data_IF_209141067525
#
_entry.id   IF_209141067525
#
_cell.length_a   1.000
_cell.length_b   1.000
_cell.length_c   1.000
_cell.angle_alpha   90.00
_cell.angle_beta   90.00
_cell.angle_gamma   90.00
#
_symmetry.space_group_name_H-M   'P 1'
#
loop_
_entity.id
_entity.type
_entity.pdbx_description
1 polymer ?
#
# COMPACT_ATOMS: atom_id res chain seq x y z
N UNK A 1 -6.37 -38.58 75.95
CA UNK A 1 -5.00 -38.32 76.32
C UNK A 1 -4.26 -37.78 75.32
N UNK A 2 -3.90 -36.69 75.43
CA UNK A 2 -4.25 -35.21 74.90
C UNK A 2 -2.56 -35.16 73.55
N UNK A 3 -2.50 -33.91 73.63
CA UNK A 3 -3.40 -32.39 73.07
C UNK A 3 -3.17 -31.53 71.69
N UNK A 4 -4.52 -31.56 70.92
CA UNK A 4 -4.36 -29.74 70.72
C UNK A 4 -3.52 -29.04 70.06
N UNK A 5 -4.86 -28.67 68.78
CA UNK A 5 -4.19 -27.25 67.92
C UNK A 5 -3.74 -25.86 69.54
N UNK A 6 -3.01 -24.80 68.90
CA UNK A 6 -3.15 -24.15 66.87
C UNK A 6 -1.88 -23.45 67.09
N UNK A 7 -1.85 -22.69 65.67
CA UNK A 7 -1.42 -21.21 65.57
C UNK A 7 -0.99 -20.23 64.23
N UNK A 8 -1.89 -19.53 63.88
CA UNK A 8 -1.81 -18.88 62.21
C UNK A 8 -0.95 -18.06 62.94
N UNK A 9 0.30 -17.45 62.15
CA UNK A 9 -0.43 -16.07 61.69
C UNK A 9 0.40 -15.52 60.45
N UNK A 10 -0.20 -14.91 59.49
CA UNK A 10 0.18 -13.39 58.40
C UNK A 10 0.35 -14.24 57.18
N UNK A 11 0.56 -13.31 55.77
CA UNK A 11 0.03 -11.80 55.67
C UNK A 11 -0.33 -12.08 54.09
N UNK A 12 -0.94 -11.21 53.01
CA UNK A 12 -0.83 -11.41 52.03
C UNK A 12 0.38 -10.85 51.34
N UNK A 13 0.63 -11.52 50.20
CA UNK A 13 1.89 -11.41 49.26
C UNK A 13 1.39 -10.11 48.70
N UNK A 14 2.99 -9.05 48.67
CA UNK A 14 2.13 -7.96 48.14
C UNK A 14 2.48 -7.86 46.81
N UNK A 15 0.90 -7.32 46.01
CA UNK A 15 0.85 -7.47 44.73
C UNK A 15 1.66 -6.61 44.28
N UNK A 16 2.68 -7.33 43.01
CA UNK A 16 3.36 -6.55 42.20
C UNK A 16 2.91 -5.13 41.73
N UNK A 17 3.08 -4.09 41.69
CA UNK A 17 2.81 -2.70 40.71
C UNK A 17 3.17 -3.24 39.86
N UNK A 18 2.02 -4.04 38.81
CA UNK A 18 2.20 -3.85 37.08
C UNK A 18 3.13 -2.54 36.67
N UNK A 19 3.85 -2.49 36.04
CA UNK A 19 4.47 -1.25 35.09
C UNK A 19 3.14 -0.75 34.48
N UNK A 20 2.77 0.68 34.79
CA UNK A 20 1.96 1.43 34.34
C UNK A 20 2.15 1.41 32.62
N UNK A 21 1.06 1.06 32.41
CA UNK A 21 1.07 0.61 30.55
C UNK A 21 1.06 1.47 29.93
N UNK A 22 1.74 1.76 28.79
CA UNK A 22 1.96 3.26 28.27
C UNK A 22 0.20 3.65 27.53
N UNK A 23 0.06 4.64 27.97
CA UNK A 23 -0.81 5.20 27.52
C UNK A 23 -1.17 4.69 26.31
N UNK A 24 -2.46 4.05 25.53
CA UNK A 24 -2.74 4.01 24.38
C UNK A 24 -2.82 5.71 23.60
N UNK A 25 -1.55 5.29 22.37
CA UNK A 25 -1.37 6.09 22.04
C UNK A 25 -2.96 7.31 21.28
N UNK A 26 -2.98 8.56 21.51
CA UNK A 26 -4.10 9.06 20.80
C UNK A 26 -5.18 8.41 19.71
N UNK A 27 -6.51 8.23 19.30
CA UNK A 27 -6.84 7.54 18.49
C UNK A 27 -6.61 8.24 16.91
N UNK A 28 -5.25 8.11 16.25
CA UNK A 28 -5.04 8.71 14.58
C UNK A 28 -5.67 9.08 14.65
N UNK A 29 -5.68 10.11 13.17
CA UNK A 29 -7.09 10.80 12.87
C UNK A 29 -7.73 9.84 11.72
N UNK A 30 -8.80 9.80 11.92
CA UNK A 30 -10.19 7.96 11.39
C UNK A 30 -9.25 7.82 10.42
N UNK A 31 -8.65 6.69 10.93
CA UNK A 31 -8.32 6.18 10.01
C UNK A 31 -9.28 5.59 8.88
N UNK A 32 -9.59 6.02 7.75
CA UNK A 32 -10.60 6.05 6.81
C UNK A 32 -11.14 4.54 6.26
N UNK A 33 -11.89 4.28 6.44
CA UNK A 33 -13.30 3.29 6.00
C UNK A 33 -12.00 2.37 4.95
N UNK A 34 -11.45 1.45 5.88
CA UNK A 34 -11.38 -0.11 5.16
C UNK A 34 -11.96 -0.58 3.94
N UNK A 35 -13.13 -0.09 3.29
CA UNK A 35 -13.67 -0.57 2.51
C UNK A 35 -14.02 -0.21 0.99
N UNK A 36 -13.16 1.20 0.70
CA UNK A 36 -13.33 1.68 -0.49
C UNK A 36 -11.75 1.91 -1.16
N UNK A 37 -12.02 0.64 -2.03
CA UNK A 37 -10.62 0.58 -3.06
C UNK A 37 -10.25 1.87 -3.70
N UNK A 38 -9.31 2.23 -3.94
CA UNK A 38 -8.51 3.52 -4.41
C UNK A 38 -9.35 3.51 -6.17
N UNK A 39 -10.40 4.15 -6.55
CA UNK A 39 -10.84 3.59 -7.92
C UNK A 39 -9.79 4.41 -9.18
N UNK A 40 -9.16 5.44 -8.16
CA UNK A 40 -7.95 5.62 -9.70
C UNK A 40 -6.56 5.43 -9.15
N UNK A 41 -6.21 4.43 -8.38
CA UNK A 41 -4.64 4.45 -8.00
C UNK A 41 -5.17 2.09 -8.44
N UNK A 42 -3.62 2.01 -8.92
CA UNK A 42 -3.23 0.68 -8.86
C UNK A 42 -2.36 0.41 -8.58
N UNK A 43 -1.61 -0.93 -8.16
CA UNK A 43 -0.05 -1.30 -8.63
C UNK A 43 0.18 -2.46 -9.48
N UNK A 44 0.78 -0.93 -10.43
CA UNK A 44 1.35 -2.04 -11.81
C UNK A 44 2.24 -2.74 -11.70
N UNK A 45 2.37 -4.35 -11.72
CA UNK A 45 3.41 -5.14 -11.46
C UNK A 45 4.18 -5.69 -12.63
N UNK A 46 3.36 -6.15 -13.87
CA UNK A 46 3.39 -6.68 -15.34
C UNK A 46 2.46 -5.56 -16.65
N UNK A 47 3.39 -5.97 -17.54
CA UNK A 47 2.40 -6.03 -18.97
C UNK A 47 2.78 -7.11 -19.52
N UNK A 48 1.37 -6.83 -20.16
CA UNK A 48 1.41 -8.11 -21.66
C UNK A 48 1.03 -7.25 -22.95
N UNK A 49 1.56 -7.39 -24.02
CA UNK A 49 1.62 -7.22 -25.21
C UNK A 49 -0.23 -7.97 -26.24
N UNK A 50 -0.71 -8.08 -25.09
CA UNK A 50 -2.31 -8.36 -25.87
C UNK A 50 -3.13 -7.83 -26.87
N UNK A 51 -3.45 -8.43 -27.90
CA UNK A 51 -4.15 -7.65 -28.72
C UNK A 51 -4.06 -6.58 -29.58
N UNK A 52 -2.70 -6.40 -29.59
CA UNK A 52 -1.71 -5.41 -30.24
C UNK A 52 -1.54 -4.43 -29.79
N UNK A 53 -2.30 -4.21 -28.50
CA UNK A 53 -1.29 -2.75 -27.79
C UNK A 53 -1.05 -3.61 -26.71
N UNK A 54 -0.40 -2.52 -25.93
CA UNK A 54 0.44 -2.83 -24.57
C UNK A 54 -0.51 -2.72 -23.54
N UNK A 55 -0.85 -3.64 -22.94
CA UNK A 55 -2.05 -4.13 -21.78
C UNK A 55 -1.13 -4.16 -20.28
N UNK A 56 -1.44 -2.94 -19.23
CA UNK A 56 -1.00 -3.28 -18.02
C UNK A 56 -1.40 -4.42 -16.65
N UNK A 57 -0.75 -5.14 -15.95
CA UNK A 57 -1.22 -5.80 -15.47
C UNK A 57 -1.10 -5.20 -13.83
N UNK A 58 -2.15 -5.10 -13.45
CA UNK A 58 -2.36 -4.25 -12.04
C UNK A 58 -3.31 -4.94 -11.41
N UNK A 59 -2.80 -4.32 -10.30
CA UNK A 59 -4.08 -4.58 -8.74
C UNK A 59 -4.27 -3.38 -8.19
N UNK A 60 -5.52 -3.51 -7.90
CA UNK A 60 -6.29 -2.30 -7.33
C UNK A 60 -6.12 -3.11 -5.80
N UNK A 61 -5.70 -1.89 -4.89
CA UNK A 61 -5.96 -1.56 -3.49
C UNK A 61 -6.54 -1.04 -2.53
N UNK A 62 -6.75 -0.70 -1.45
CA UNK A 62 -6.23 0.58 -0.73
C UNK A 62 -5.16 0.58 -0.16
N UNK A 63 -4.71 2.23 0.58
CA UNK A 63 -3.78 2.88 1.31
C UNK A 63 -4.46 2.20 2.38
N UNK A 64 -3.26 1.61 3.13
CA UNK A 64 -3.44 0.87 4.42
C UNK A 64 -3.23 2.08 5.64
N UNK A 65 -3.39 1.89 6.76
CA UNK A 65 -3.29 3.20 8.31
C UNK A 65 -1.87 3.50 8.11
N UNK A 66 -1.79 4.44 7.79
CA UNK A 66 -0.17 5.39 7.80
C UNK A 66 0.36 5.15 9.50
N UNK A 67 1.46 3.85 9.54
CA UNK A 67 2.16 3.73 10.43
C UNK A 67 3.06 5.04 10.96
N UNK A 68 2.86 5.55 12.11
CA UNK A 68 3.89 6.51 12.89
C UNK A 68 5.45 5.98 12.72
N UNK A 69 5.65 7.53 11.90
CA UNK A 69 6.95 7.22 11.28
C UNK A 69 7.35 6.42 9.91
N UNK A 70 7.03 5.84 9.42
CA UNK A 70 7.00 5.70 7.87
C UNK A 70 5.99 6.06 6.83
N UNK A 71 6.26 5.83 5.36
CA UNK A 71 4.76 5.83 4.13
C UNK A 71 3.91 4.87 4.85
N UNK A 72 2.71 4.96 4.19
CA UNK A 72 1.53 4.70 4.39
C UNK A 72 1.81 2.96 3.40
N UNK A 73 1.84 2.08 3.96
CA UNK A 73 1.45 0.93 2.64
C UNK A 73 0.14 0.89 2.20
N UNK A 74 0.35 0.65 0.50
CA UNK A 74 -0.59 0.36 -0.19
C UNK A 74 -0.87 -1.31 -0.29
N UNK A 75 -2.03 -1.58 0.36
CA UNK A 75 -2.22 -2.98 0.03
C UNK A 75 -3.20 -3.20 -1.22
N UNK A 76 -2.54 -3.88 -1.59
CA UNK A 76 -3.29 -4.73 -2.95
C UNK A 76 -4.15 -5.47 -3.00
N UNK A 77 -5.51 -5.43 -2.84
CA UNK A 77 -6.64 -6.13 -2.40
C UNK A 77 -7.34 -6.81 -3.81
N UNK A 78 -7.27 -8.18 -4.06
CA UNK A 78 -7.98 -8.81 -5.15
C UNK A 78 -7.45 -9.35 -6.04
N UNK A 79 -8.18 -9.73 -7.16
CA UNK A 79 -7.09 -9.93 -8.46
C UNK A 79 -6.42 -9.05 -9.59
N UNK A 80 -5.44 -9.92 -10.26
CA UNK A 80 -4.68 -8.96 -10.87
C UNK A 80 -5.50 -8.55 -12.19
N UNK A 81 -6.01 -7.40 -13.13
CA UNK A 81 -6.66 -6.92 -13.50
C UNK A 81 -5.98 -6.39 -14.99
N UNK A 82 -6.07 -6.46 -16.02
CA UNK A 82 -5.57 -6.45 -17.49
C UNK A 82 -6.04 -4.85 -17.92
N UNK A 83 -5.50 -3.69 -17.90
CA UNK A 83 -6.13 -2.44 -18.59
C UNK A 83 -4.91 -2.23 -19.32
N UNK A 84 -5.98 -1.85 -20.75
CA UNK A 84 -5.22 -1.63 -22.34
C UNK A 84 -4.74 -0.10 -21.58
N UNK A 85 -3.12 -0.13 -22.03
CA UNK A 85 -2.91 1.62 -22.47
C UNK A 85 -2.66 2.12 -23.78
N UNK A 86 -3.06 3.70 -23.83
CA UNK A 86 -2.43 3.61 -25.01
C UNK A 86 -0.71 4.38 -25.15
N UNK A 87 -0.50 4.09 -26.86
CA UNK A 87 1.10 3.95 -27.14
C UNK A 87 1.17 5.61 -26.46
N UNK A 88 0.44 6.57 -26.56
CA UNK A 88 0.22 8.22 -26.52
C UNK A 88 0.10 8.57 -25.17
N UNK A 89 -0.19 7.37 -24.22
CA UNK A 89 -0.13 7.50 -22.87
C UNK A 89 0.84 8.57 -22.16
N UNK A 90 -0.19 9.61 -21.71
CA UNK A 90 0.76 10.39 -20.91
C UNK A 90 1.40 9.95 -19.43
N UNK A 91 2.47 9.10 -19.08
CA UNK A 91 3.21 8.57 -17.92
C UNK A 91 3.92 9.24 -17.37
N UNK A 92 3.50 9.75 -16.22
CA UNK A 92 4.91 10.30 -15.55
C UNK A 92 4.87 9.56 -13.75
N UNK A 93 6.40 9.64 -14.16
CA UNK A 93 7.34 8.36 -13.51
C UNK A 93 8.38 9.01 -12.44
N UNK A 94 8.42 8.36 -11.41
CA UNK A 94 9.76 8.96 -10.52
C UNK A 94 10.82 7.44 -10.34
N UNK A 95 11.61 7.94 -9.33
CA UNK A 95 12.82 6.71 -8.69
C UNK A 95 11.58 5.53 -8.13
N UNK A 96 11.68 4.57 -8.58
CA UNK A 96 12.56 3.58 -9.00
C UNK A 96 13.00 3.59 -10.37
N UNK A 97 11.83 4.13 -11.26
CA UNK A 97 12.10 3.87 -12.32
C UNK A 97 12.87 4.63 -13.03
N UNK A 98 13.19 6.34 -12.99
CA UNK A 98 13.50 6.57 -13.79
C UNK A 98 15.05 7.04 -12.36
N UNK A 99 16.19 6.93 -13.16
CA UNK A 99 17.32 7.56 -11.91
C UNK A 99 17.36 8.85 -11.28
N UNK A 100 16.07 9.00 -10.36
CA UNK A 100 15.95 10.81 -10.32
C UNK A 100 14.63 10.70 -9.67
N UNK A 101 14.77 11.65 -8.44
CA UNK A 101 14.10 11.89 -7.90
C UNK A 101 12.44 12.68 -8.38
N UNK A 102 12.87 13.53 -9.20
CA UNK A 102 12.11 14.05 -10.33
C UNK A 102 11.05 13.17 -10.85
N UNK A 103 9.65 13.64 -11.16
CA UNK A 103 8.78 12.99 -11.99
C UNK A 103 9.58 13.35 -13.18
N UNK A 104 9.05 12.80 -14.00
CA UNK A 104 9.31 12.97 -15.59
C UNK A 104 8.15 12.28 -16.35
N UNK A 105 7.93 12.73 -17.88
CA UNK A 105 7.38 12.15 -18.57
C UNK A 105 8.28 10.86 -19.04
N UNK A 106 7.18 9.79 -19.26
CA UNK A 106 8.13 8.71 -19.67
C UNK A 106 7.18 7.96 -21.55
N UNK A 107 7.15 7.72 -22.04
CA UNK A 107 6.62 6.72 -23.09
C UNK A 107 6.41 5.24 -22.56
N UNK A 108 5.17 4.73 -23.25
CA UNK A 108 4.79 3.68 -22.59
C UNK A 108 6.06 2.58 -23.00
N UNK A 109 6.66 2.72 -24.07
CA UNK A 109 7.60 1.47 -24.64
C UNK A 109 8.99 2.05 -22.81
N UNK A 110 9.08 2.89 -22.41
CA UNK A 110 10.14 2.86 -21.32
C UNK A 110 9.44 2.43 -20.11
N UNK A 111 8.46 2.76 -20.04
CA UNK A 111 7.50 1.69 -18.97
C UNK A 111 7.66 0.40 -18.98
N UNK A 112 7.15 -0.20 -19.96
CA UNK A 112 7.15 -1.56 -20.00
C UNK A 112 8.80 -2.39 -20.02
N UNK A 113 9.57 -1.69 -20.95
CA UNK A 113 11.26 -1.75 -20.52
C UNK A 113 11.47 -2.17 -19.17
N UNK A 114 10.90 -1.05 -18.46
CA UNK A 114 11.56 -1.28 -16.98
C UNK A 114 10.47 -2.64 -16.25
N UNK A 115 9.13 -2.21 -16.61
CA UNK A 115 8.40 -3.29 -15.88
C UNK A 115 8.91 -5.02 -16.33
N UNK A 116 9.71 -4.96 -17.57
CA UNK A 116 10.21 -6.63 -17.91
C UNK A 116 11.52 -6.62 -17.25
N UNK A 117 12.01 -5.75 -17.11
CA UNK A 117 13.45 -5.76 -15.98
C UNK A 117 13.59 -5.69 -14.76
N UNK A 118 11.84 -5.19 -14.17
CA UNK A 118 11.19 -5.51 -12.54
C UNK A 118 10.30 -5.74 -12.72
N UNK A 119 10.30 -7.16 -12.68
CA UNK A 119 8.50 -7.28 -12.53
C UNK A 119 8.16 -7.47 -10.99
N UNK A 120 6.64 -7.31 -10.69
CA UNK A 120 6.25 -7.42 -9.35
C UNK A 120 6.98 -6.43 -8.30
N UNK A 121 7.29 -5.39 -9.13
CA UNK A 121 7.38 -4.49 -8.03
C UNK A 121 6.58 -3.58 -7.30
N UNK A 122 5.16 -3.48 -7.94
CA UNK A 122 4.18 -3.41 -7.15
C UNK A 122 3.80 -1.81 -7.06
N UNK A 123 4.49 -0.95 -7.87
CA UNK A 123 4.61 0.26 -7.99
C UNK A 123 2.77 0.78 -8.19
N UNK A 124 2.57 1.63 -7.28
CA UNK A 124 1.79 2.77 -7.28
C UNK A 124 1.39 3.09 -8.39
N UNK A 125 0.79 3.33 -9.10
CA UNK A 125 0.15 4.57 -10.03
C UNK A 125 -1.48 4.91 -9.80
N UNK A 126 -1.64 6.60 -9.95
CA UNK A 126 -3.02 6.88 -10.74
C UNK A 126 -2.82 6.74 -11.93
N UNK A 127 -3.81 6.36 -12.39
CA UNK A 127 -4.16 6.05 -13.97
C UNK A 127 -5.53 6.70 -14.11
N UNK A 128 -5.89 7.27 -15.40
CA UNK A 128 -6.75 7.47 -15.88
C UNK A 128 -7.53 6.78 -17.00
N UNK A 129 -8.39 6.69 -17.53
CA UNK A 129 -8.81 6.06 -19.06
C UNK A 129 -9.89 6.81 -19.61
N UNK A 130 -9.77 6.84 -20.57
CA UNK A 130 -10.86 7.06 -21.84
C UNK A 130 -12.22 6.21 -21.49
N UNK A 131 -13.07 6.84 -22.39
CA UNK A 131 -14.53 5.72 -22.51
C UNK A 131 -14.31 4.96 -22.88
N UNK A 132 -13.39 4.23 -24.00
CA UNK A 132 -13.55 2.79 -24.16
C UNK A 132 -12.59 1.93 -23.38
N UNK A 133 -12.48 2.55 -21.98
CA UNK A 133 -11.49 1.65 -20.72
C UNK A 133 -9.84 1.91 -20.81
N UNK A 134 -9.26 2.54 -21.88
CA UNK A 134 -8.12 2.61 -22.36
C UNK A 134 -7.23 3.45 -21.44
N UNK A 135 -6.23 3.36 -20.64
CA UNK A 135 -5.59 4.03 -19.77
C UNK A 135 -4.65 5.48 -20.72
N UNK A 136 -5.28 6.39 -20.39
CA UNK A 136 -4.38 7.65 -21.41
C UNK A 136 -3.72 8.59 -20.62
N UNK A 137 -3.67 8.51 -19.15
CA UNK A 137 -3.06 8.93 -18.13
C UNK A 137 -2.48 8.18 -17.27
N UNK A 138 -1.13 8.19 -16.56
CA UNK A 138 -0.30 7.04 -15.51
C UNK A 138 0.36 7.76 -14.51
N UNK A 139 0.13 8.36 -13.86
CA UNK A 139 1.29 9.44 -13.11
C UNK A 139 1.45 8.42 -11.19
N UNK A 140 2.64 8.78 -10.55
CA UNK A 140 2.96 8.73 -9.57
C UNK A 140 2.39 9.52 -8.36
N UNK A 141 1.70 9.56 -7.12
CA UNK A 141 1.28 10.31 -6.52
C UNK A 141 1.97 11.87 -6.80
N UNK A 142 2.93 12.09 -6.57
CA UNK A 142 3.85 13.14 -7.20
C UNK A 142 3.50 13.56 -8.26
N UNK A 143 2.76 13.34 -9.23
CA UNK A 143 2.33 13.76 -10.34
C UNK A 143 1.51 14.57 -10.67
N UNK A 144 0.08 14.19 -9.52
CA UNK A 144 -0.79 15.26 -9.42
C UNK A 144 -0.54 16.51 -8.17
N UNK A 145 -0.07 17.51 -8.57
CA UNK A 145 0.58 18.73 -7.80
C UNK A 145 0.38 20.03 -8.29
#
# INVERSE_FOLDING_TARGET
>A
TPPASPASPKKPSPSASAPDKPKPPAPGPACASTDALSPNEIAVNRYTPEGGQYSLIVKRGHWGCPVAGGATPFVTVGEETWIPIAEDAAIGVHAPILSGSANKPITTHELTSWLETHPNKGLVFHYDVNKAGVIVTLGQEEYTS
#
